data_IF_224057156850
#
_entry.id   IF_224057156850
#
_cell.length_a   1.000
_cell.length_b   1.000
_cell.length_c   1.000
_cell.angle_alpha   90.00
_cell.angle_beta   90.00
_cell.angle_gamma   90.00
#
_symmetry.space_group_name_H-M   'P 1'
#
loop_
_entity.id
_entity.type
_entity.pdbx_description
1 polymer ?
#
# COMPACT_ATOMS: atom_id res chain seq x y z
N UNK A 1 -15.34 -6.19 5.52
CA UNK A 1 -14.30 -4.99 4.56
C UNK A 1 -13.11 -5.41 5.35
N UNK A 2 -12.20 -6.33 4.68
CA UNK A 2 -10.93 -7.23 4.42
C UNK A 2 -10.18 -5.47 4.55
N UNK A 3 -8.84 -5.89 5.07
CA UNK A 3 -7.58 -4.55 5.11
C UNK A 3 -6.47 -5.51 5.33
N UNK A 4 -5.04 -4.75 4.32
CA UNK A 4 -4.23 -5.35 4.11
C UNK A 4 -3.57 -3.76 4.45
N UNK A 5 -2.82 -3.98 5.51
CA UNK A 5 -1.99 -2.26 5.99
C UNK A 5 -0.66 -2.61 5.86
N UNK A 6 -0.29 -1.44 5.14
CA UNK A 6 1.59 -1.95 4.87
C UNK A 6 2.04 -1.01 5.76
N UNK A 7 3.25 -1.17 6.52
CA UNK A 7 4.00 -0.17 7.63
C UNK A 7 5.04 -0.60 7.09
N UNK A 8 6.08 0.16 7.73
CA UNK A 8 7.34 0.39 7.74
C UNK A 8 8.25 0.35 5.81
N UNK A 9 8.92 -0.87 6.04
CA UNK A 9 8.92 -0.85 4.20
C UNK A 9 7.58 -1.22 3.22
N UNK A 10 7.13 -1.83 4.19
CA UNK A 10 6.57 -2.81 3.84
C UNK A 10 5.56 -1.99 2.25
N UNK A 11 5.53 -0.69 2.72
CA UNK A 11 4.88 0.26 1.81
C UNK A 11 5.64 0.86 0.21
N UNK A 12 6.85 -0.03 0.53
CA UNK A 12 7.16 -0.55 -1.22
C UNK A 12 6.50 -1.69 -1.92
N UNK A 13 5.61 -1.92 -1.53
CA UNK A 13 4.67 -2.99 -1.74
C UNK A 13 3.57 -2.58 -2.96
N UNK A 14 3.58 -1.14 -2.83
CA UNK A 14 2.57 -0.48 -3.30
C UNK A 14 3.39 0.65 -4.73
N UNK A 15 3.85 0.31 -5.10
CA UNK A 15 4.95 1.07 -6.14
C UNK A 15 4.70 0.55 -7.56
N UNK A 16 4.31 1.11 -8.22
CA UNK A 16 3.52 0.99 -9.78
C UNK A 16 5.39 0.59 -10.11
N UNK A 17 6.60 1.46 -10.47
CA UNK A 17 7.97 1.77 -10.74
C UNK A 17 8.93 0.58 -10.74
N UNK A 18 7.88 -0.67 -9.75
CA UNK A 18 8.77 -1.98 -9.70
C UNK A 18 8.53 -2.39 -11.25
N UNK A 19 9.94 -3.16 -11.44
CA UNK A 19 10.19 -4.15 -13.20
C UNK A 19 10.85 -5.00 -12.46
N UNK A 20 10.17 -5.91 -11.75
CA UNK A 20 11.25 -7.19 -11.66
C UNK A 20 11.48 -7.87 -13.33
N UNK A 21 12.34 -9.04 -12.71
CA UNK A 21 12.54 -9.58 -14.45
C UNK A 21 11.38 -10.57 -14.89
N UNK A 22 11.03 -11.13 -16.19
CA UNK A 22 9.71 -11.74 -16.75
C UNK A 22 9.75 -13.08 -15.83
N UNK A 23 10.99 -13.91 -15.55
CA UNK A 23 10.84 -15.21 -14.75
C UNK A 23 10.21 -15.08 -12.89
N UNK A 24 10.04 -13.70 -12.82
CA UNK A 24 9.74 -13.75 -11.05
C UNK A 24 8.51 -12.87 -11.09
N UNK A 25 7.97 -13.14 -9.94
CA UNK A 25 6.77 -12.83 -9.36
C UNK A 25 6.79 -11.54 -9.65
N UNK A 26 6.13 -10.64 -10.32
CA UNK A 26 5.34 -8.70 -10.02
C UNK A 26 4.73 -8.15 -8.74
N UNK A 27 5.22 -8.71 -7.34
CA UNK A 27 4.31 -8.00 -6.73
C UNK A 27 3.40 -7.35 -6.53
N UNK A 28 4.23 -6.09 -6.83
CA UNK A 28 3.02 -4.91 -6.91
C UNK A 28 1.65 -5.14 -7.56
N UNK A 29 1.44 -5.68 -8.88
CA UNK A 29 0.85 -6.10 -9.60
C UNK A 29 -0.19 -7.41 -9.11
N UNK A 30 0.77 -8.37 -8.59
CA UNK A 30 -0.40 -9.19 -8.11
C UNK A 30 -1.09 -9.10 -6.55
N UNK A 31 -1.01 -7.81 -6.17
CA UNK A 31 -1.37 -7.33 -4.91
C UNK A 31 -2.57 -6.39 -5.49
N UNK A 32 -2.46 -5.46 -6.84
CA UNK A 32 -3.50 -4.54 -7.33
C UNK A 32 -4.44 -5.67 -7.69
N UNK A 33 -3.83 -7.07 -8.16
CA UNK A 33 -4.94 -8.12 -9.05
C UNK A 33 -5.85 -8.64 -7.39
N UNK A 34 -4.75 -8.86 -6.76
CA UNK A 34 -6.07 -9.32 -5.66
C UNK A 34 -7.18 -8.72 -5.48
N UNK A 35 -6.54 -7.06 -4.93
CA UNK A 35 -7.50 -6.47 -4.11
C UNK A 35 -8.40 -5.66 -5.21
N UNK A 36 -8.41 -6.07 -6.51
CA UNK A 36 -9.47 -6.14 -7.54
C UNK A 36 -10.29 -7.34 -7.30
N UNK A 37 -9.98 -8.03 -7.31
CA UNK A 37 -11.02 -9.26 -7.38
C UNK A 37 -11.86 -9.96 -5.85
N UNK A 38 -11.02 -9.30 -5.24
CA UNK A 38 -11.78 -9.69 -3.50
C UNK A 38 -12.13 -8.59 -3.13
N UNK A 39 -12.05 -7.29 -3.65
CA UNK A 39 -12.42 -5.78 -3.29
C UNK A 39 -11.74 -5.65 -1.76
N UNK A 40 -10.37 -5.69 -2.15
CA UNK A 40 -9.66 -6.04 -0.11
C UNK A 40 -9.46 -4.66 -0.64
N UNK A 41 -9.00 -4.06 0.33
CA UNK A 41 -8.55 -2.67 1.50
C UNK A 41 -7.03 -2.74 1.45
N UNK A 42 -6.38 -2.23 0.21
CA UNK A 42 -4.90 -2.12 0.45
C UNK A 42 -4.19 -1.18 1.19
N UNK A 43 -3.98 -0.41 1.52
CA UNK A 43 -3.76 0.92 2.74
C UNK A 43 -2.35 0.93 2.95
N UNK A 44 -1.18 1.99 2.74
CA UNK A 44 -0.24 2.09 2.73
C UNK A 44 0.18 3.40 3.92
N UNK A 45 0.40 2.96 5.08
CA UNK A 45 0.80 4.10 5.70
C UNK A 45 1.31 5.74 5.56
N UNK A 46 0.45 6.29 5.60
CA UNK A 46 1.26 7.85 5.28
C UNK A 46 2.59 7.91 5.88
N UNK A 47 2.89 8.05 6.89
CA UNK A 47 4.20 8.68 7.37
C UNK A 47 5.60 7.70 7.09
N UNK A 48 5.01 6.28 6.79
CA UNK A 48 5.83 5.52 6.18
C UNK A 48 6.08 5.73 4.60
N UNK A 49 5.10 5.84 3.95
CA UNK A 49 5.05 5.99 2.57
C UNK A 49 5.65 7.68 2.18
N UNK A 50 5.45 8.61 2.67
CA UNK A 50 6.50 9.81 2.47
C UNK A 50 8.07 9.89 2.71
N UNK A 51 8.27 9.18 3.90
CA UNK A 51 9.48 8.78 4.44
C UNK A 51 10.49 8.31 3.29
N UNK A 52 9.62 7.03 2.64
CA UNK A 52 9.84 6.40 1.52
C UNK A 52 10.34 7.00 0.12
N UNK A 53 9.15 7.82 -0.10
CA UNK A 53 9.30 8.16 -1.65
C UNK A 53 7.82 7.67 -2.42
N UNK A 54 7.09 7.01 -1.68
CA UNK A 54 5.51 6.28 -1.92
C UNK A 54 4.41 7.42 -1.92
N UNK A 55 4.14 7.88 -3.19
CA UNK A 55 3.09 9.40 -3.24
C UNK A 55 2.00 9.00 -4.24
N UNK A 56 0.99 9.74 -3.47
CA UNK A 56 -0.31 8.94 -4.20
C UNK A 56 -0.30 10.69 -5.06
N UNK A 57 -1.68 10.83 -6.00
CA UNK A 57 -2.34 11.91 -6.68
C UNK A 57 -2.08 13.42 -5.28
N UNK A 58 -2.78 12.99 -4.57
CA UNK A 58 -2.80 13.42 -3.55
C UNK A 58 -1.87 14.38 -2.79
N UNK A 59 -1.01 13.57 -2.04
CA UNK A 59 0.27 13.65 -1.68
C UNK A 59 1.37 14.47 -2.88
N UNK A 60 1.14 13.98 -3.88
CA UNK A 60 1.94 14.33 -4.95
C UNK A 60 1.51 16.04 -5.42
N UNK A 61 0.31 16.29 -4.73
CA UNK A 61 -0.39 17.84 -5.12
C UNK A 61 0.31 18.62 -4.06
N UNK A 62 0.19 18.05 -2.66
CA UNK A 62 0.26 18.39 -1.38
C UNK A 62 2.03 18.53 -1.08
N UNK A 63 3.02 18.36 -1.56
CA UNK A 63 4.31 18.15 -1.31
C UNK A 63 5.05 18.77 -2.47
N UNK A 64 3.98 18.90 -3.54
CA UNK A 64 4.64 19.57 -4.83
C UNK A 64 5.41 19.04 -5.72
N UNK A 65 5.53 17.69 -5.36
CA UNK A 65 6.42 16.66 -6.62
C UNK A 65 5.57 16.82 -7.93
N UNK A 66 6.50 16.31 -8.98
CA UNK A 66 6.53 16.22 -10.09
C UNK A 66 5.65 14.99 -11.37
N UNK A 67 5.63 13.84 -9.65
CA UNK A 67 4.96 12.73 -10.19
C UNK A 67 4.49 12.00 -8.90
N UNK A 68 3.54 11.53 -9.33
CA UNK A 68 2.75 9.99 -8.18
C UNK A 68 3.50 8.77 -8.43
N UNK A 69 3.75 7.46 -8.06
CA UNK A 69 4.29 6.46 -7.36
C UNK A 69 3.30 5.18 -7.66
N UNK A 70 2.26 5.21 -6.73
CA UNK A 70 1.75 4.55 -6.26
C UNK A 70 0.80 3.70 -7.78
N UNK A 71 0.95 2.70 -6.88
CA UNK A 71 0.42 1.03 -7.55
C UNK A 71 -1.06 1.09 -7.71
N UNK A 72 -2.02 0.49 -8.73
CA UNK A 72 -3.07 0.49 -8.69
C UNK A 72 -4.05 -0.17 -7.47
N UNK A 73 -5.50 0.36 -6.62
CA UNK A 73 -5.87 -0.45 -5.73
C UNK A 73 -5.35 0.26 -4.41
N UNK A 74 -4.48 0.65 -4.75
CA UNK A 74 -3.30 1.36 -3.26
C UNK A 74 -4.07 2.71 -2.93
N UNK A 75 -3.90 2.73 -1.48
CA UNK A 75 -4.71 4.06 -1.10
C UNK A 75 -3.45 4.65 0.19
N UNK A 76 -3.28 5.67 0.35
CA UNK A 76 -2.31 6.28 1.36
C UNK A 76 -3.41 6.82 2.71
N UNK A 77 -3.11 6.15 3.75
CA UNK A 77 -4.12 6.62 4.65
C UNK A 77 -3.37 6.67 6.40
N UNK A 78 -3.91 7.04 7.27
CA UNK A 78 -3.22 7.23 8.64
C UNK A 78 -3.22 5.83 9.49
N UNK A 79 -2.19 5.50 10.32
CA UNK A 79 -2.49 4.48 11.11
C UNK A 79 -3.70 3.73 11.61
N UNK A 80 -4.85 4.93 11.90
CA UNK A 80 -5.97 4.77 12.72
C UNK A 80 -6.74 3.53 11.69
N UNK A 81 -6.40 3.72 10.60
CA UNK A 81 -6.88 2.49 9.64
C UNK A 81 -6.30 0.70 10.52
N UNK A 82 -5.12 0.95 10.54
CA UNK A 82 -4.73 -0.61 11.22
C UNK A 82 -5.30 -0.47 12.43
N UNK A 83 -5.19 0.15 13.38
CA UNK A 83 -6.16 0.23 14.70
C UNK A 83 -7.41 -0.22 14.51
N UNK A 84 -7.97 0.37 13.51
CA UNK A 84 -9.67 -0.22 13.05
C UNK A 84 -9.60 -1.19 12.89
N UNK A 85 -8.67 -1.36 11.95
CA UNK A 85 -8.79 -3.20 11.37
C UNK A 85 -8.59 -3.90 12.40
N UNK A 86 -7.81 -4.04 13.46
CA UNK A 86 -7.57 -4.64 14.50
C UNK A 86 -8.58 -4.89 15.58
N UNK A 87 -9.16 -3.57 15.45
CA UNK A 87 -10.61 -3.87 16.34
C UNK A 87 -11.91 -4.74 15.83
N UNK A 88 -11.81 -4.51 14.42
CA UNK A 88 -12.63 -5.41 13.48
C UNK A 88 -12.42 -6.57 13.18
N UNK A 89 -11.55 -6.74 12.67
CA UNK A 89 -11.33 -8.21 12.48
C UNK A 89 -10.79 -9.21 13.83
N UNK A 90 -11.60 -10.25 13.77
CA UNK A 90 -11.51 -11.91 14.18
C UNK A 90 -9.97 -11.70 14.56
N UNK A 91 -9.30 -11.61 13.83
CA UNK A 91 -7.62 -12.33 14.06
C UNK A 91 -6.91 -10.70 13.30
N UNK A 92 -5.69 -10.45 14.13
CA UNK A 92 -4.72 -9.78 13.16
C UNK A 92 -3.39 -10.88 13.33
N UNK A 93 -3.08 -10.76 11.61
CA UNK A 93 -2.04 -11.45 11.46
C UNK A 93 -0.67 -10.61 10.94
N UNK A 94 0.27 -10.40 11.47
CA UNK A 94 1.55 -9.66 11.13
C UNK A 94 2.44 -10.43 10.13
N UNK A 95 3.21 -9.63 9.14
CA UNK A 95 4.20 -10.37 8.49
C UNK A 95 5.37 -9.21 8.31
N UNK A 96 6.81 -9.83 9.02
CA UNK A 96 7.80 -8.78 9.15
C UNK A 96 9.20 -9.39 9.27
N UNK A 97 10.28 -8.05 10.01
CA UNK A 97 11.52 -8.93 10.32
C UNK A 97 11.26 -8.36 11.92
#
# INVERSE_FOLDING_TARGET
MFRVFFYHDGVNNGTRLASPPQDDRHIPNRWSELGKEHDIDLVLCVAAAQRRGIVDPDEMKRHKKDANNIAEKFRISGLGQLIEAGVQADRLITFGD
#
